data_IF_838485129855
#
_entry.id   IF_838485129855
#
_cell.length_a   1.000
_cell.length_b   1.000
_cell.length_c   1.000
_cell.angle_alpha   90.00
_cell.angle_beta   90.00
_cell.angle_gamma   90.00
#
_symmetry.space_group_name_H-M   'P 1'
#
loop_
_entity.id
_entity.type
_entity.pdbx_description
1 polymer ?
#
# COMPACT_ATOMS: atom_id res chain seq x y z
N UNK A 1 8.38 8.38 -17.87
CA UNK A 1 7.23 7.49 -17.14
C UNK A 1 6.91 8.28 -16.60
N UNK A 2 4.98 8.48 -16.63
CA UNK A 2 4.37 9.13 -15.69
C UNK A 2 4.37 9.08 -14.44
N UNK A 3 4.32 7.89 -13.64
CA UNK A 3 4.55 7.52 -12.32
C UNK A 3 5.32 6.47 -12.04
N UNK A 4 6.20 6.35 -11.11
CA UNK A 4 7.07 5.26 -10.38
C UNK A 4 5.98 4.84 -8.94
N UNK A 5 5.95 3.50 -8.82
CA UNK A 5 5.48 2.99 -7.30
C UNK A 5 6.67 2.04 -6.80
N UNK A 6 6.86 2.45 -4.90
CA UNK A 6 7.46 2.02 -4.53
C UNK A 6 7.42 1.12 -3.00
N UNK A 7 7.14 0.05 -3.26
CA UNK A 7 6.33 -1.05 -2.27
C UNK A 7 6.81 -2.03 -1.85
N UNK A 8 5.73 -2.89 -0.99
CA UNK A 8 5.71 -4.43 -0.82
C UNK A 8 5.22 -5.09 -1.53
N UNK A 9 6.38 -5.62 -2.91
CA UNK A 9 5.63 -6.55 -3.89
C UNK A 9 4.96 -7.87 -2.95
N UNK A 10 3.79 -7.74 -2.67
CA UNK A 10 2.96 -8.87 -2.00
C UNK A 10 1.95 -9.73 -3.28
N UNK A 11 2.26 -11.36 -2.92
CA UNK A 11 1.22 -12.16 -3.73
C UNK A 11 -0.01 -12.61 -2.89
N UNK A 12 -0.72 -12.55 -3.32
CA UNK A 12 -2.44 -12.46 -2.62
C UNK A 12 -2.73 -13.94 -2.85
N UNK A 13 -2.87 -14.65 -1.50
CA UNK A 13 -3.53 -16.23 -1.65
C UNK A 13 -4.32 -16.06 -0.81
N UNK A 14 -5.76 -15.88 -1.92
CA UNK A 14 -7.19 -16.05 -1.62
C UNK A 14 -7.65 -17.82 -0.95
N UNK A 15 -8.40 -17.86 -0.12
CA UNK A 15 -8.99 -18.77 0.56
C UNK A 15 -10.07 -18.70 1.55
N UNK A 16 -11.33 -19.44 0.74
CA UNK A 16 -12.03 -19.42 1.62
C UNK A 16 -12.28 -20.37 3.38
N UNK A 17 -12.91 -20.38 3.89
CA UNK A 17 -12.51 -20.45 5.37
C UNK A 17 -14.03 -20.50 5.97
N UNK A 18 -14.50 -21.01 6.73
CA UNK A 18 -15.54 -21.05 8.08
C UNK A 18 -14.82 -20.31 9.23
N UNK A 19 -16.13 -20.02 9.80
CA UNK A 19 -15.31 -19.13 10.92
C UNK A 19 -14.77 -19.09 12.31
N UNK A 20 -15.09 -20.52 12.47
CA UNK A 20 -14.30 -21.27 13.45
C UNK A 20 -12.50 -21.67 13.08
N UNK A 21 -12.41 -21.49 11.70
CA UNK A 21 -11.05 -21.65 11.36
C UNK A 21 -10.22 -19.80 11.83
N UNK A 22 -10.75 -18.93 11.78
CA UNK A 22 -10.34 -17.82 12.03
C UNK A 22 -10.41 -17.91 13.81
N UNK A 23 -11.33 -17.82 14.68
CA UNK A 23 -11.33 -18.17 16.07
C UNK A 23 -10.50 -19.11 16.56
N UNK A 24 -10.31 -20.41 16.10
CA UNK A 24 -9.24 -21.52 16.10
C UNK A 24 -7.86 -21.39 15.69
N UNK A 25 -7.43 -20.28 14.86
CA UNK A 25 -6.10 -19.74 14.85
C UNK A 25 -6.06 -18.18 15.95
N UNK A 26 -6.95 -17.90 16.51
CA UNK A 26 -6.47 -16.64 17.38
C UNK A 26 -6.32 -15.51 16.46
N UNK A 27 -7.00 -15.13 15.40
CA UNK A 27 -7.37 -14.58 13.98
C UNK A 27 -8.51 -13.20 14.50
N UNK A 28 -8.16 -11.90 14.82
CA UNK A 28 -9.47 -11.39 14.96
C UNK A 28 -10.28 -11.04 13.53
N UNK A 29 -11.40 -11.29 13.20
CA UNK A 29 -11.99 -11.56 12.07
C UNK A 29 -11.98 -9.90 11.40
N UNK A 30 -12.01 -9.45 10.11
CA UNK A 30 -11.84 -8.19 9.76
C UNK A 30 -10.99 -7.61 9.43
N UNK A 31 -9.49 -8.50 10.00
CA UNK A 31 -8.25 -7.23 10.27
C UNK A 31 -7.01 -7.22 9.58
N UNK A 32 -5.74 -6.91 9.52
CA UNK A 32 -4.73 -7.50 8.87
C UNK A 32 -3.89 -7.81 10.01
N UNK A 33 -3.14 -9.03 10.07
CA UNK A 33 -2.06 -9.08 10.82
C UNK A 33 -0.83 -9.67 10.18
N UNK A 34 0.10 -8.98 10.85
CA UNK A 34 1.86 -9.69 10.25
C UNK A 34 2.25 -10.98 11.08
N UNK A 35 2.17 -11.82 10.15
CA UNK A 35 2.56 -13.42 10.58
C UNK A 35 4.09 -13.29 10.48
N UNK A 36 4.70 -14.26 10.97
CA UNK A 36 6.16 -14.77 10.48
C UNK A 36 5.70 -15.80 9.41
N UNK A 37 7.19 -16.51 9.10
CA UNK A 37 6.83 -17.35 7.88
C UNK A 37 6.36 -18.46 8.46
N UNK A 38 6.80 -19.08 9.63
CA UNK A 38 6.20 -20.51 10.37
C UNK A 38 4.69 -20.44 10.51
N UNK A 39 4.25 -19.08 10.77
CA UNK A 39 2.64 -18.97 11.18
C UNK A 39 1.82 -19.12 10.01
N UNK A 40 2.73 -18.57 9.13
CA UNK A 40 2.22 -18.55 7.77
C UNK A 40 1.98 -19.80 6.90
N UNK A 41 3.12 -20.34 7.37
CA UNK A 41 3.38 -21.87 6.60
C UNK A 41 1.88 -22.80 7.37
N UNK A 42 2.17 -22.74 8.90
CA UNK A 42 1.22 -23.39 9.17
C UNK A 42 -0.93 -23.44 9.02
N UNK A 43 -0.65 -21.75 8.59
CA UNK A 43 -1.93 -21.31 8.69
C UNK A 43 -2.48 -21.80 7.31
N UNK A 44 -1.71 -22.12 5.90
CA UNK A 44 -1.93 -22.46 4.26
C UNK A 44 -1.63 -23.73 4.38
N UNK A 45 -1.14 -24.44 5.27
CA UNK A 45 -0.98 -26.33 5.05
C UNK A 45 -2.54 -26.81 5.63
N UNK A 46 -3.68 -26.01 5.45
CA UNK A 46 -5.52 -26.86 5.64
C UNK A 46 -5.68 -26.39 4.90
N UNK A 47 -5.42 -25.22 3.77
CA UNK A 47 -6.71 -24.31 3.57
C UNK A 47 -6.17 -24.77 1.39
N UNK A 48 -6.87 -24.90 0.93
CA UNK A 48 -7.29 -24.78 -0.52
C UNK A 48 -7.50 -23.54 -1.24
N UNK A 49 -6.08 -23.26 -1.83
CA UNK A 49 -5.96 -22.18 -2.36
C UNK A 49 -7.28 -22.11 -3.48
N UNK A 50 -7.70 -20.90 -3.82
CA UNK A 50 -8.92 -20.36 -4.60
C UNK A 50 -8.22 -20.02 -5.86
N UNK A 51 -7.20 -19.20 -5.56
CA UNK A 51 -6.80 -18.00 -6.47
C UNK A 51 -5.42 -17.33 -5.81
N UNK A 52 -4.76 -16.81 -6.78
CA UNK A 52 -3.06 -16.36 -6.43
C UNK A 52 -2.95 -15.28 -7.70
N UNK A 53 -2.91 -13.74 -6.93
CA UNK A 53 -2.92 -12.80 -7.62
C UNK A 53 -1.80 -12.03 -7.09
N UNK A 54 -1.15 -11.13 -7.75
CA UNK A 54 -0.35 -9.86 -7.57
C UNK A 54 -1.09 -8.71 -6.66
N UNK A 55 -0.71 -8.39 -6.11
CA UNK A 55 -1.10 -7.72 -4.81
C UNK A 55 0.11 -6.68 -3.96
N UNK A 56 -0.17 -6.11 -3.11
CA UNK A 56 0.53 -4.50 -2.51
C UNK A 56 -0.47 -3.62 -2.82
N UNK A 57 -0.52 -2.65 -1.72
CA UNK A 57 -1.11 -1.44 -1.51
C UNK A 57 -0.80 -0.84 -2.92
N UNK A 58 0.55 -0.08 -2.76
CA UNK A 58 0.75 0.69 -4.38
C UNK A 58 1.51 0.06 -5.51
N UNK A 59 1.19 -1.21 -5.43
CA UNK A 59 0.88 -1.95 -6.56
C UNK A 59 -0.20 -2.04 -7.25
N UNK A 60 -1.20 -1.85 -6.40
CA UNK A 60 -2.67 -1.85 -7.03
C UNK A 60 -3.16 -0.63 -7.45
N UNK A 61 -2.32 0.55 -6.88
CA UNK A 61 -2.19 1.70 -7.30
C UNK A 61 -1.60 2.14 -8.59
N UNK A 62 -1.10 1.69 -8.84
CA UNK A 62 0.02 1.56 -10.23
C UNK A 62 -0.66 0.35 -11.50
N UNK A 63 -1.55 -0.64 -11.33
CA UNK A 63 -2.15 -1.56 -12.09
C UNK A 63 -3.40 -0.58 -12.45
N UNK A 64 -4.19 0.19 -11.28
CA UNK A 64 -4.99 0.71 -11.37
C UNK A 64 -4.97 2.18 -12.10
N UNK A 65 -3.54 2.86 -12.47
CA UNK A 65 -2.75 3.79 -13.43
C UNK A 65 -2.80 3.30 -14.81
N UNK A 66 -2.03 2.18 -14.63
CA UNK A 66 -1.66 1.44 -16.02
C UNK A 66 -3.02 1.48 -16.88
N UNK A 67 -4.51 0.81 -16.01
CA UNK A 67 -5.53 0.97 -16.85
C UNK A 67 -6.27 1.91 -17.15
N UNK A 68 -6.10 3.21 -16.29
CA UNK A 68 -5.78 4.62 -17.10
C UNK A 68 -5.46 5.00 -18.08
N UNK A 69 -4.18 4.37 -18.79
CA UNK A 69 -3.83 4.27 -19.98
C UNK A 69 -2.62 5.18 -19.13
N UNK A 70 -2.11 5.50 -18.33
CA UNK A 70 -0.76 5.96 -17.96
C UNK A 70 0.46 5.25 -18.29
N UNK A 71 1.29 5.60 -18.47
CA UNK A 71 3.08 5.05 -18.26
C UNK A 71 3.29 4.57 -17.20
N UNK A 72 3.49 3.72 -16.91
CA UNK A 72 3.49 3.16 -15.14
C UNK A 72 4.96 2.34 -15.30
N UNK A 73 5.67 2.38 -13.31
CA UNK A 73 6.48 1.22 -12.99
C UNK A 73 6.70 1.25 -12.05
N UNK A 74 7.09 0.16 -11.15
CA UNK A 74 7.42 -0.51 -10.16
C UNK A 74 8.28 -1.30 -9.59
N UNK A 75 8.54 -0.58 -8.21
CA UNK A 75 9.96 -0.94 -7.70
C UNK A 75 9.34 -1.87 -6.59
N UNK A 76 9.69 -3.45 -6.13
CA UNK A 76 9.26 -3.75 -5.38
C UNK A 76 10.01 -5.18 -5.36
N UNK A 77 10.61 -5.60 -4.11
CA UNK A 77 11.41 -6.82 -3.46
C UNK A 77 10.52 -8.17 -3.82
N UNK A 78 11.27 -8.99 -5.18
CA UNK A 78 10.54 -10.34 -5.07
C UNK A 78 11.94 -11.65 -4.70
N UNK A 79 11.51 -12.60 -4.17
CA UNK A 79 12.86 -13.77 -4.47
C UNK A 79 12.49 -14.26 -5.94
N UNK A 80 13.58 -14.49 -6.24
CA UNK A 80 13.53 -15.94 -7.77
C UNK A 80 13.11 -16.90 -7.21
N UNK A 81 11.70 -17.20 -7.13
CA UNK A 81 10.89 -17.81 -6.68
C UNK A 81 9.40 -18.31 -7.64
N UNK A 82 8.82 -19.33 -7.38
CA UNK A 82 7.43 -19.52 -8.38
C UNK A 82 6.53 -18.32 -8.55
N UNK A 83 6.52 -17.80 -7.12
CA UNK A 83 5.22 -16.59 -6.76
C UNK A 83 6.22 -15.02 -6.67
N UNK A 84 7.10 -15.06 -6.88
CA UNK A 84 8.28 -14.12 -7.39
C UNK A 84 7.88 -13.64 -9.21
N UNK A 85 7.83 -15.18 -10.09
CA UNK A 85 7.68 -15.35 -11.31
C UNK A 85 5.95 -14.73 -11.77
N UNK A 86 5.36 -15.09 -10.97
CA UNK A 86 3.60 -14.79 -10.73
C UNK A 86 3.17 -13.48 -10.68
N UNK A 87 4.17 -12.92 -9.95
CA UNK A 87 4.04 -11.54 -9.64
C UNK A 87 4.44 -10.45 -10.19
N UNK A 88 5.54 -10.66 -11.14
CA UNK A 88 6.09 -10.09 -12.19
C UNK A 88 5.45 -10.43 -13.57
N UNK A 89 4.97 -11.45 -13.94
CA UNK A 89 3.86 -11.51 -14.86
C UNK A 89 2.66 -10.86 -14.81
N UNK A 90 2.28 -11.12 -13.49
CA UNK A 90 0.73 -10.28 -13.18
C UNK A 90 0.96 -8.76 -13.62
N UNK A 91 2.40 -8.66 -13.31
CA UNK A 91 2.56 -6.61 -13.34
C UNK A 91 2.17 -6.43 -14.98
N UNK A 92 3.41 -7.41 -15.58
CA UNK A 92 4.00 -6.96 -16.80
C UNK A 92 2.33 -7.76 -17.88
N UNK A 93 1.59 -7.90 -17.74
CA UNK A 93 -0.21 -8.28 -17.99
C UNK A 93 -0.88 -7.23 -17.55
N UNK A 94 -0.81 -6.31 -16.70
CA UNK A 94 -1.33 -4.84 -16.39
C UNK A 94 -0.71 -3.99 -17.34
N UNK A 95 0.51 -4.63 -18.45
CA UNK A 95 1.31 -3.55 -18.59
C UNK A 95 2.15 -2.32 -17.59
N UNK A 96 2.52 -2.78 -16.11
CA UNK A 96 3.15 -2.23 -15.58
C UNK A 96 4.77 -2.18 -15.63
N UNK A 97 5.22 -1.31 -16.07
CA UNK A 97 6.58 -2.07 -16.02
C UNK A 97 7.72 -2.07 -14.86
N UNK A 98 8.59 -2.96 -14.48
CA UNK A 98 8.68 -3.86 -13.41
C UNK A 98 10.56 -3.32 -12.98
N UNK A 99 11.02 -2.38 -12.25
CA UNK A 99 11.82 -1.91 -12.03
C UNK A 99 12.81 -2.73 -10.75
N UNK A 100 12.54 -4.45 -10.94
CA UNK A 100 13.62 -5.12 -9.57
C UNK A 100 13.85 -6.00 -10.28
N UNK A 101 15.51 -6.25 -10.40
CA UNK A 101 16.34 -7.54 -11.42
C UNK A 101 15.83 -8.78 -9.97
N UNK A 102 15.41 -9.57 -10.61
CA UNK A 102 14.94 -11.04 -9.11
C UNK A 102 16.36 -11.68 -9.11
N UNK A 103 16.68 -11.92 -7.80
CA UNK A 103 17.38 -12.50 -7.49
C UNK A 103 16.99 -13.53 -6.65
N UNK A 104 18.22 -14.59 -6.23
CA UNK A 104 17.87 -15.80 -5.14
C UNK A 104 17.78 -15.13 -3.98
N UNK A 105 16.98 -14.84 -3.22
CA UNK A 105 16.83 -14.39 -1.90
C UNK A 105 16.90 -15.26 -0.32
N UNK A 106 17.22 -14.67 0.92
CA UNK A 106 17.06 -15.81 1.90
C UNK A 106 15.92 -16.14 2.52
N UNK A 107 14.55 -14.59 2.28
CA UNK A 107 13.50 -15.28 2.40
C UNK A 107 12.88 -15.43 0.91
N UNK A 108 11.58 -16.58 1.20
CA UNK A 108 10.41 -16.56 0.01
C UNK A 108 9.97 -14.85 -0.34
N UNK A 109 9.14 -14.95 -1.61
CA UNK A 109 8.33 -14.15 -2.15
C UNK A 109 7.24 -13.45 -1.06
N UNK A 110 7.23 -12.39 -0.65
CA UNK A 110 5.83 -11.71 0.56
C UNK A 110 4.45 -12.62 -0.07
N UNK A 111 4.18 -12.73 0.77
CA UNK A 111 2.43 -13.19 0.50
C UNK A 111 1.80 -12.76 1.83
N UNK A 112 0.43 -12.49 1.01
CA UNK A 112 -0.66 -12.47 1.89
C UNK A 112 -1.95 -13.39 1.79
N UNK A 113 -2.20 -14.23 2.86
CA UNK A 113 -3.34 -14.90 3.06
C UNK A 113 -4.36 -13.98 3.30
N UNK A 114 -5.27 -13.83 1.92
CA UNK A 114 -6.65 -13.52 2.58
C UNK A 114 -7.75 -14.42 2.68
N UNK A 115 -8.08 -14.51 3.89
CA UNK A 115 -9.41 -15.24 4.46
C UNK A 115 -10.65 -14.92 4.31
N UNK A 116 -11.43 -15.97 3.04
CA UNK A 116 -12.98 -15.51 3.19
C UNK A 116 -13.74 -16.43 3.83
N UNK A 117 -14.48 -15.52 4.57
CA UNK A 117 -15.64 -16.15 5.91
C UNK A 117 -16.84 -16.24 4.96
N UNK A 118 -17.89 -17.26 5.26
CA UNK A 118 -19.21 -16.40 4.85
C UNK A 118 -20.25 -15.70 4.66
N UNK A 119 -19.65 -14.98 5.25
CA UNK A 119 -20.41 -13.39 5.25
C UNK A 119 -20.02 -12.73 4.28
N UNK A 120 -18.57 -12.80 3.64
CA UNK A 120 -17.76 -12.27 3.02
C UNK A 120 -16.78 -11.33 3.03
N UNK A 121 -16.69 -11.68 4.72
CA UNK A 121 -15.65 -10.46 5.49
C UNK A 121 -13.98 -11.21 5.10
N UNK A 122 -13.22 -10.49 5.35
CA UNK A 122 -11.89 -10.93 4.87
C UNK A 122 -10.83 -10.45 6.09
N UNK A 123 -10.14 -11.49 6.63
CA UNK A 123 -8.95 -11.22 7.53
C UNK A 123 -7.78 -11.59 6.63
N UNK A 124 -6.72 -10.89 6.67
CA UNK A 124 -5.49 -11.06 5.78
C UNK A 124 -4.37 -11.61 6.90
N UNK A 125 -3.56 -12.03 6.54
CA UNK A 125 -2.57 -12.91 7.20
C UNK A 125 -1.35 -12.39 6.32
N UNK A 126 -0.13 -11.23 6.35
CA UNK A 126 0.46 -10.87 5.99
C UNK A 126 2.49 -11.68 6.37
N UNK A 127 3.26 -12.30 5.33
CA UNK A 127 3.84 -12.59 5.63
C UNK A 127 4.58 -12.02 4.65
N UNK A 128 5.46 -10.65 5.31
CA UNK A 128 6.46 -9.55 4.39
C UNK A 128 7.61 -10.41 3.58
N UNK A 129 8.60 -11.36 3.69
CA UNK A 129 8.81 -12.32 3.33
C UNK A 129 10.44 -11.16 2.76
N UNK A 130 10.32 -11.43 1.32
CA UNK A 130 11.31 -10.64 0.88
C UNK A 130 11.05 -9.43 0.80
N UNK A 131 10.42 -9.08 0.30
CA UNK A 131 9.29 -7.39 -0.08
C UNK A 131 9.78 -7.03 1.06
N UNK A 132 9.48 -7.17 2.44
CA UNK A 132 10.58 -6.42 3.93
C UNK A 132 11.75 -5.89 3.85
N UNK A 133 12.47 -6.72 2.70
CA UNK A 133 13.57 -6.53 2.78
C UNK A 133 14.23 -5.65 1.64
N UNK A 134 13.60 -4.74 1.26
CA UNK A 134 13.75 -3.73 -0.13
C UNK A 134 14.95 -2.93 1.09
N UNK A 135 16.33 -2.72 0.21
CA UNK A 135 16.98 -1.54 0.55
C UNK A 135 17.25 -0.51 -0.70
N UNK A 136 18.15 0.32 -0.34
CA UNK A 136 18.84 1.24 -1.42
C UNK A 136 19.79 0.37 -2.17
N UNK A 137 20.39 -0.53 -2.55
CA UNK A 137 20.45 -0.81 -4.02
C UNK A 137 19.35 -1.73 -4.65
N UNK A 138 18.28 -1.94 -4.44
CA UNK A 138 17.27 -2.37 -5.00
C UNK A 138 16.58 -0.82 -5.61
N UNK A 139 17.05 -0.07 -5.61
CA UNK A 139 16.12 1.18 -6.05
C UNK A 139 17.18 1.94 -7.57
N UNK A 140 16.24 1.41 -8.19
CA UNK A 140 16.48 1.58 -10.10
C UNK A 140 16.70 3.77 -9.41
N UNK A 141 17.47 4.18 -9.91
CA UNK A 141 17.62 5.68 -9.17
C UNK A 141 17.51 6.10 -10.69
N UNK A 142 17.49 5.59 -11.69
CA UNK A 142 17.29 5.99 -13.67
C UNK A 142 15.84 6.04 -13.63
N UNK A 143 15.07 5.04 -12.95
CA UNK A 143 13.80 4.95 -13.75
C UNK A 143 12.81 6.03 -12.77
N UNK A 144 13.49 6.15 -11.17
CA UNK A 144 12.66 7.38 -10.30
C UNK A 144 13.10 8.95 -10.93
N UNK A 145 14.42 8.86 -11.76
CA UNK A 145 14.31 10.17 -11.62
C UNK A 145 13.96 10.54 -13.44
N UNK A 146 13.57 9.32 -13.99
CA UNK A 146 12.75 9.62 -15.44
C UNK A 146 11.04 9.74 -15.38
N UNK A 147 10.64 9.32 -13.77
CA UNK A 147 9.70 9.84 -13.61
C UNK A 147 8.71 10.92 -13.02
N UNK A 148 7.85 11.14 -13.36
CA UNK A 148 6.86 12.82 -12.88
C UNK A 148 7.13 12.71 -11.58
N UNK A 149 6.30 11.41 -10.72
CA UNK A 149 6.36 11.14 -9.76
C UNK A 149 6.66 9.89 -9.07
N UNK A 150 7.40 9.93 -7.85
CA UNK A 150 7.48 8.47 -7.39
C UNK A 150 6.59 8.44 -6.27
N UNK A 151 5.49 7.48 -6.10
CA UNK A 151 4.66 7.00 -5.06
C UNK A 151 5.33 6.16 -4.58
N UNK A 152 4.75 5.96 -2.86
CA UNK A 152 5.34 5.67 -1.87
C UNK A 152 4.24 4.48 -0.40
N UNK A 153 4.52 3.80 -0.19
CA UNK A 153 3.14 3.05 1.10
C UNK A 153 3.81 3.43 2.08
N UNK A 154 3.01 3.84 3.28
CA UNK A 154 3.94 3.70 4.64
C UNK A 154 3.65 1.96 5.33
N UNK A 155 3.34 1.33 4.60
CA UNK A 155 3.52 -0.42 5.43
C UNK A 155 4.79 -0.65 4.95
N UNK A 156 5.44 -0.16 3.65
CA UNK A 156 7.03 -0.21 3.77
C UNK A 156 7.82 0.57 4.72
N UNK A 157 7.57 1.64 5.33
CA UNK A 157 7.91 2.59 6.03
C UNK A 157 8.80 1.65 7.62
N UNK A 158 9.47 1.29 7.22
CA UNK A 158 9.87 0.60 8.64
C UNK A 158 11.86 0.86 9.08
N UNK A 159 12.19 0.54 10.22
CA UNK A 159 13.48 0.41 10.82
C UNK A 159 14.69 -0.37 9.50
N UNK A 160 15.78 0.57 9.08
CA UNK A 160 16.87 -0.06 8.77
C UNK A 160 16.51 0.00 7.23
N UNK A 161 16.53 -1.05 6.42
CA UNK A 161 16.83 -0.84 5.24
C UNK A 161 16.00 -0.68 4.15
N UNK A 162 14.37 -0.90 4.28
CA UNK A 162 13.18 -0.02 3.83
C UNK A 162 13.08 1.72 3.87
N UNK A 163 13.46 1.69 4.98
CA UNK A 163 13.58 3.41 5.58
C UNK A 163 14.82 4.22 4.35
N UNK A 164 16.12 3.14 4.49
CA UNK A 164 16.81 3.64 3.65
C UNK A 164 16.55 3.58 1.81
N UNK A 165 16.07 2.64 1.36
CA UNK A 165 15.88 2.79 -0.02
C UNK A 165 14.31 4.02 -0.41
N UNK A 166 13.48 4.20 0.67
CA UNK A 166 12.50 5.19 0.96
C UNK A 166 13.36 6.76 0.65
N UNK A 167 14.56 6.81 1.52
CA UNK A 167 15.19 8.04 1.60
C UNK A 167 16.06 8.32 0.12
N UNK A 168 16.67 7.63 -0.04
CA UNK A 168 17.28 7.30 -1.73
C UNK A 168 16.51 7.56 -2.89
N UNK A 169 15.08 6.96 -2.68
CA UNK A 169 13.99 7.14 -3.61
C UNK A 169 13.42 8.97 -3.64
N UNK A 170 13.27 9.43 -1.83
CA UNK A 170 12.48 10.65 -2.15
C UNK A 170 13.50 11.96 -2.51
N UNK A 171 15.40 11.16 -2.54
CA UNK A 171 16.26 12.12 -2.94
C UNK A 171 16.30 12.71 -4.37
N UNK A 172 16.16 11.36 -4.89
CA UNK A 172 15.98 11.32 -6.58
C UNK A 172 14.71 11.51 -6.92
N UNK A 173 13.93 11.68 -6.28
CA UNK A 173 12.66 12.21 -7.47
C UNK A 173 12.33 13.50 -7.66
N UNK A 174 11.07 14.08 -8.56
CA UNK A 174 11.02 14.96 -9.14
C UNK A 174 9.51 15.58 -8.21
N UNK A 175 8.92 14.41 -7.49
CA UNK A 175 8.12 14.72 -6.98
C UNK A 175 7.38 13.49 -6.26
N UNK A 176 7.20 13.74 -4.85
CA UNK A 176 6.86 12.31 -3.93
C UNK A 176 5.30 12.15 -3.84
N UNK A 177 4.72 11.48 -3.69
CA UNK A 177 3.10 11.55 -3.40
C UNK A 177 3.46 9.76 -2.43
N UNK A 178 2.78 9.73 -1.43
CA UNK A 178 2.62 8.73 -0.21
C UNK A 178 1.22 8.73 0.07
N UNK A 179 0.88 7.27 0.30
CA UNK A 179 0.08 6.90 1.54
C UNK A 179 0.15 6.65 2.67
N UNK A 180 -0.52 7.27 3.20
CA UNK A 180 -0.30 6.89 4.97
C UNK A 180 -0.08 5.12 5.68
N UNK A 181 -1.58 4.63 4.45
CA UNK A 181 -1.57 3.32 4.49
C UNK A 181 -2.12 2.63 5.51
N UNK A 182 -2.47 3.21 6.76
CA UNK A 182 -2.89 2.45 7.71
C UNK A 182 -2.54 3.26 9.21
N UNK A 183 -4.14 3.10 10.00
CA UNK A 183 -3.46 3.80 11.18
C UNK A 183 -2.89 3.45 12.16
N UNK A 184 -1.84 1.68 11.93
CA UNK A 184 -1.24 1.47 12.84
C UNK A 184 -0.36 1.83 12.25
N UNK A 185 0.41 1.90 10.94
CA UNK A 185 1.44 2.37 10.31
C UNK A 185 1.26 4.30 11.09
N UNK A 186 0.78 4.99 11.11
CA UNK A 186 0.53 6.26 10.99
C UNK A 186 0.83 6.24 12.92
N UNK A 187 0.76 4.90 14.09
CA UNK A 187 0.73 5.75 14.97
C UNK A 187 2.48 5.34 15.29
N UNK A 188 2.63 4.08 14.52
CA UNK A 188 4.18 3.56 14.92
C UNK A 188 5.18 4.56 14.42
N UNK A 189 5.10 5.28 13.50
CA UNK A 189 5.88 6.01 12.52
C UNK A 189 5.53 7.59 12.00
N UNK A 190 4.70 7.85 13.57
CA UNK A 190 3.99 9.09 13.83
C UNK A 190 5.12 10.27 13.10
N UNK A 191 6.08 10.55 14.13
CA UNK A 191 7.31 11.88 14.07
C UNK A 191 7.80 11.81 12.62
N UNK A 192 8.16 10.92 11.89
CA UNK A 192 8.50 10.29 10.58
C UNK A 192 7.93 10.92 9.62
N UNK A 193 6.21 10.47 10.04
CA UNK A 193 5.48 10.78 8.80
C UNK A 193 4.64 11.84 8.59
N UNK A 194 4.84 12.53 10.16
CA UNK A 194 4.73 14.14 10.22
C UNK A 194 6.07 14.61 9.20
N UNK A 195 7.02 14.69 9.45
CA UNK A 195 8.19 15.02 9.09
C UNK A 195 8.01 14.91 7.48
N UNK A 196 8.03 13.80 6.97
CA UNK A 196 7.70 13.39 5.46
C UNK A 196 6.74 14.62 4.74
N UNK A 197 5.29 14.49 5.49
CA UNK A 197 4.08 15.05 4.52
C UNK A 197 4.90 17.00 4.65
N UNK A 198 5.53 17.18 5.98
CA UNK A 198 6.07 18.71 6.00
C UNK A 198 6.83 18.88 5.50
N UNK A 199 7.67 17.83 4.85
CA UNK A 199 9.07 18.58 4.49
C UNK A 199 9.55 17.88 3.01
N UNK A 200 8.90 17.06 3.19
CA UNK A 200 9.37 15.81 1.35
C UNK A 200 8.39 15.63 0.28
N UNK A 201 6.93 15.56 1.09
CA UNK A 201 5.96 15.06 0.35
C UNK A 201 5.37 15.95 -0.26
N UNK A 202 4.96 16.02 -1.64
CA UNK A 202 4.32 16.95 -2.49
C UNK A 202 2.68 16.61 -2.57
N UNK A 203 2.52 15.25 -2.17
CA UNK A 203 1.30 14.77 -2.29
C UNK A 203 0.73 13.64 -1.35
N UNK A 204 0.01 13.74 -0.56
CA UNK A 204 -0.41 13.09 0.88
C UNK A 204 -1.23 12.55 0.28
N UNK A 205 -1.83 10.85 0.22
CA UNK A 205 -2.75 9.92 0.55
C UNK A 205 -3.21 9.58 1.91
N UNK A 206 -4.49 9.80 2.61
CA UNK A 206 -4.81 9.28 3.33
C UNK A 206 -6.39 9.06 3.99
N UNK A 207 -6.69 8.28 5.01
CA UNK A 207 -8.12 8.49 5.43
C UNK A 207 -8.58 9.56 6.79
N UNK A 208 -9.23 9.63 7.10
CA UNK A 208 -9.85 10.63 7.96
C UNK A 208 -9.18 10.10 9.59
N UNK A 209 -9.35 8.73 9.42
CA UNK A 209 -8.52 8.19 11.17
C UNK A 209 -7.41 8.55 10.73
N UNK A 210 -6.45 8.43 9.84
CA UNK A 210 -5.13 8.02 9.64
C UNK A 210 -4.38 9.87 9.77
N UNK A 211 -4.97 10.72 9.30
CA UNK A 211 -4.95 12.28 9.16
C UNK A 211 -4.72 12.94 10.52
N UNK A 212 -6.58 12.66 11.24
CA UNK A 212 -6.31 12.84 12.29
C UNK A 212 -5.50 12.37 13.44
N UNK A 213 -4.91 10.99 13.42
CA UNK A 213 -4.08 10.25 14.21
C UNK A 213 -2.52 11.13 14.18
N UNK A 214 -2.20 11.52 12.75
CA UNK A 214 -0.93 12.04 12.17
C UNK A 214 -0.84 13.27 13.23
N UNK A 215 -1.61 14.05 12.89
CA UNK A 215 -1.79 15.66 13.67
C UNK A 215 -2.26 15.61 14.73
N UNK A 216 -2.76 14.87 15.30
CA UNK A 216 -3.22 14.42 16.89
C UNK A 216 -3.91 15.18 17.33
N UNK A 217 -5.35 14.91 16.79
CA UNK A 217 -6.40 15.84 16.72
C UNK A 217 -7.69 14.75 16.88
N UNK A 218 -8.86 15.33 17.15
CA UNK A 218 -10.30 14.65 16.79
C UNK A 218 -10.98 15.48 15.90
N UNK A 219 -10.67 16.62 15.86
CA UNK A 219 -11.14 17.91 15.20
C UNK A 219 -11.05 18.06 13.44
N UNK A 220 -12.06 17.70 12.39
CA UNK A 220 -11.50 17.84 11.37
C UNK A 220 -10.99 19.34 10.55
N UNK A 221 -11.70 20.22 11.27
CA UNK A 221 -11.88 21.66 11.10
C UNK A 221 -10.08 22.09 10.90
N UNK A 222 -9.31 21.52 12.05
CA UNK A 222 -8.07 21.41 12.23
C UNK A 222 -6.58 20.74 11.30
N UNK A 223 -7.80 19.58 10.59
CA UNK A 223 -7.45 18.96 9.56
C UNK A 223 -6.76 19.65 8.39
N UNK A 224 -8.71 20.94 7.95
CA UNK A 224 -8.54 21.68 6.70
C UNK A 224 -7.44 22.95 7.01
N UNK A 225 -6.98 23.26 8.12
CA UNK A 225 -6.26 24.55 8.68
C UNK A 225 -5.05 23.66 8.85
N UNK A 226 -4.60 22.50 9.06
CA UNK A 226 -3.43 21.99 8.38
C UNK A 226 -2.96 22.10 7.19
N UNK A 227 -4.01 21.58 6.57
CA UNK A 227 -3.85 21.38 4.63
C UNK A 227 -3.34 22.72 4.49
N UNK A 228 -4.10 23.51 4.12
CA UNK A 228 -4.33 25.06 4.08
C UNK A 228 -2.64 25.64 4.17
N UNK A 229 -2.29 25.14 5.40
CA UNK A 229 -1.15 26.20 5.81
C UNK A 229 0.46 25.46 5.46
N UNK A 230 -0.08 23.85 5.11
CA UNK A 230 0.99 22.60 4.57
C UNK A 230 1.14 23.56 3.19
N UNK A 231 0.17 24.09 2.59
CA UNK A 231 0.36 24.51 1.05
C UNK A 231 0.85 23.15 -0.13
N UNK A 232 0.65 22.25 0.65
CA UNK A 232 0.46 20.95 -0.66
C UNK A 232 -0.55 20.08 -0.66
N UNK A 233 -0.41 19.49 -1.83
CA UNK A 233 -1.76 18.36 -1.70
C UNK A 233 -2.18 17.45 -0.83
N UNK A 234 -3.40 17.40 0.24
CA UNK A 234 -3.64 16.61 1.09
C UNK A 234 -4.83 15.70 0.11
N UNK A 235 -4.82 14.79 0.34
CA UNK A 235 -6.18 13.91 -0.48
C UNK A 235 -6.76 12.96 1.04
N UNK A 236 -8.27 13.13 0.73
CA UNK A 236 -8.71 12.50 2.36
C UNK A 236 -9.63 11.57 1.77
N UNK A 237 -9.50 10.04 2.22
CA UNK A 237 -11.24 9.69 1.89
C UNK A 237 -11.94 9.58 3.37
N UNK A 238 -12.71 9.85 3.72
CA UNK A 238 -14.03 9.72 4.60
C UNK A 238 -15.27 8.85 4.83
N UNK A 239 -14.71 7.37 4.19
CA UNK A 239 -15.98 6.99 3.85
C UNK A 239 -17.36 7.16 3.60
N UNK A 240 -18.41 7.02 4.12
CA UNK A 240 -19.68 7.74 3.64
C UNK A 240 -19.73 8.93 3.58
N UNK A 241 -18.82 9.65 3.71
CA UNK A 241 -18.96 11.02 4.01
C UNK A 241 -17.90 11.66 2.72
N UNK A 242 -17.59 11.25 1.57
CA UNK A 242 -16.85 10.80 0.38
C UNK A 242 -15.60 11.28 1.09
N UNK A 243 -15.21 12.45 0.00
CA UNK A 243 -13.16 12.67 -0.42
C UNK A 243 -13.38 13.89 0.01
N UNK A 244 -11.99 14.42 0.51
CA UNK A 244 -11.90 16.11 0.65
C UNK A 244 -10.12 16.17 -0.48
N UNK A 245 -9.97 16.88 -1.10
CA UNK A 245 -8.81 17.09 -1.48
C UNK A 245 -8.48 18.73 -0.71
N UNK A 246 -7.27 19.05 -0.80
CA UNK A 246 -6.77 20.35 0.20
C UNK A 246 -5.57 20.86 -0.23
N UNK A 247 -5.82 21.70 -1.22
CA UNK A 247 -4.30 22.38 -1.72
C UNK A 247 -4.42 24.23 -1.56
N UNK A 248 -2.88 24.29 -0.86
CA UNK A 248 -3.28 26.09 -0.36
C UNK A 248 -4.42 25.99 0.33
N UNK A 249 -5.25 27.19 -0.42
CA UNK A 249 -6.84 27.96 0.04
C UNK A 249 -7.84 27.16 -0.92
N UNK A 250 -7.48 26.10 -1.50
CA UNK A 250 -8.58 25.50 -2.19
C UNK A 250 -8.96 24.19 -1.34
N UNK A 251 -10.09 23.90 -1.58
CA UNK A 251 -10.90 23.09 -1.09
C UNK A 251 -11.71 22.42 -2.19
N UNK A 252 -11.77 21.09 -2.34
CA UNK A 252 -12.50 20.35 -3.07
C UNK A 252 -13.00 19.08 -2.27
N UNK A 253 -14.62 19.10 -2.18
CA UNK A 253 -15.40 17.90 -1.42
C UNK A 253 -15.73 17.10 -2.92
N UNK A 254 -15.99 16.16 -2.40
CA UNK A 254 -16.42 14.47 -3.40
C UNK A 254 -17.76 14.18 -2.98
N UNK A 255 -18.58 13.64 -2.97
CA UNK A 255 -19.52 12.88 -2.37
C UNK A 255 -19.86 11.48 -2.98
N UNK A 256 -20.07 10.65 -2.06
CA UNK A 256 -20.44 9.28 -2.71
C UNK A 256 -21.19 9.00 -3.86
N UNK A 257 -20.75 7.75 -4.20
CA UNK A 257 -22.22 7.79 -5.43
C UNK A 257 -23.14 7.17 -4.56
N UNK A 258 -24.13 7.50 -4.73
CA UNK A 258 -25.55 6.69 -3.96
C UNK A 258 -25.96 5.50 -4.78
N UNK A 259 -26.30 4.69 -4.24
CA UNK A 259 -26.93 3.17 -4.44
C UNK A 259 -25.53 2.49 -5.08
N UNK A 260 -24.75 2.57 -4.64
CA UNK A 260 -23.69 1.25 -4.86
C UNK A 260 -23.68 -0.10 -3.83
N UNK A 261 -24.20 -1.01 -4.79
CA UNK A 261 -24.03 -2.18 -3.88
C UNK A 261 -22.82 -2.77 -4.02
N UNK A 262 -22.02 -2.27 -2.37
CA UNK A 262 -20.55 -3.16 -2.04
C UNK A 262 -20.42 -4.30 -2.23
N UNK A 263 -19.54 -4.68 -3.08
CA UNK A 263 -19.28 -6.48 -2.99
C UNK A 263 -18.09 -6.32 -2.06
N UNK A 264 -17.40 -5.75 -2.06
CA UNK A 264 -16.37 -5.81 -1.61
C UNK A 264 -15.28 -4.44 -1.31
N UNK A 265 -14.34 -3.81 -0.47
CA UNK A 265 -13.57 -3.01 0.33
C UNK A 265 -12.60 -3.04 -0.11
N UNK A 266 -11.61 -4.01 -0.52
CA UNK A 266 -10.33 -4.37 -0.43
C UNK A 266 -9.72 -3.92 -1.40
N UNK A 267 -8.40 -2.83 -1.93
CA UNK A 267 -8.13 -2.04 -2.07
C UNK A 267 -8.94 -1.01 -2.47
N UNK A 268 -9.78 -0.78 -2.13
CA UNK A 268 -10.91 0.59 -2.42
C UNK A 268 -9.80 1.97 -2.10
N UNK A 269 -8.81 1.75 -1.58
CA UNK A 269 -7.90 3.06 -1.34
C UNK A 269 -6.88 3.15 -1.47
N UNK A 270 -6.38 2.07 -2.02
CA UNK A 270 -5.22 1.54 -3.69
C UNK A 270 -5.91 2.35 -4.88
N UNK A 271 -6.76 2.22 -5.34
CA UNK A 271 -7.73 2.67 -6.24
C UNK A 271 -8.58 4.26 -6.23
N UNK A 272 -8.26 4.38 -5.15
CA UNK A 272 -8.84 6.12 -5.17
C UNK A 272 -7.33 6.69 -5.03
N UNK A 273 -6.46 6.13 -5.14
CA UNK A 273 -5.15 7.08 -4.68
C UNK A 273 -4.33 6.87 -6.54
N UNK A 274 -5.24 5.88 -7.11
CA UNK A 274 -4.79 6.09 -8.71
C UNK A 274 -4.92 6.42 -9.38
#
# INVERSE_FOLDING_TARGET
MKIIGIGNAIVDVICKVEDNFITANNLTKSTMKLVDESEFKKLLSNLKIEETISGGSVANSIVGLSQLGNKVGFIGKVNEDNLGNKYEEGLKKENVNYFYSKKKEELPTGTCLILITPNSERTMCTFLGTAGKINENDVDVSAVKNSEITFLEGYLWDKGDPKKAFEKAIKNSNKVAMSLSDLFCVKRHKPHFLDLVKNKLNITFANEQEILSLINTKNFNEVISFGKQLGKLIVITRGEKGSIAIHKNEIVECDIQKNLKVVDLTGAGDLFAA
#
